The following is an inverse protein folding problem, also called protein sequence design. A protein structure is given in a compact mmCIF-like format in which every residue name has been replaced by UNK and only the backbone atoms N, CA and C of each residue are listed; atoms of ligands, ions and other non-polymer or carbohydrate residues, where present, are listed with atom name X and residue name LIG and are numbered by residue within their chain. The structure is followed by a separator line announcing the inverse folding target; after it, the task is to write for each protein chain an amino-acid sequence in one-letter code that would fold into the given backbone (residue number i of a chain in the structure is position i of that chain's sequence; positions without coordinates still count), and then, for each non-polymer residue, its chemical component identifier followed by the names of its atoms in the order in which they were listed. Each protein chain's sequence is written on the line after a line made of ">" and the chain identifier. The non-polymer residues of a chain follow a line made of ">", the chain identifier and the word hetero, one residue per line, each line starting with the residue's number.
data_IF_962873774772
#
_entry.id   IF_962873774772
#
_cell.length_a   1.000
_cell.length_b   1.000
_cell.length_c   1.000
_cell.angle_alpha   90.00
_cell.angle_beta   90.00
_cell.angle_gamma   90.00
#
_symmetry.space_group_name_H-M   'P 1'
#
loop_
_entity.id
_entity.type
_entity.pdbx_description
1 polymer ?
#
# COMPACT_ATOMS: atom_id res chain seq x y z
N UNK A 1 5.99 -0.55 -15.76
CA UNK A 1 5.21 -0.35 -15.17
C UNK A 1 5.31 -1.17 -13.42
N UNK A 2 4.94 -0.57 -12.49
CA UNK A 2 5.44 -1.11 -11.32
C UNK A 2 4.03 -1.57 -10.54
N UNK A 3 4.64 -2.88 -9.79
CA UNK A 3 3.13 -3.56 -8.99
C UNK A 3 3.84 -3.94 -7.76
N UNK A 4 3.04 -3.81 -6.68
CA UNK A 4 3.44 -4.34 -5.75
C UNK A 4 2.80 -5.84 -5.28
N UNK A 5 3.45 -6.53 -5.08
CA UNK A 5 3.70 -7.81 -4.24
C UNK A 5 3.79 -8.09 -2.97
N UNK A 6 2.57 -9.03 -2.63
CA UNK A 6 2.84 -9.19 -0.78
C UNK A 6 3.33 -10.70 -0.90
N UNK A 7 4.45 -9.98 -0.45
CA UNK A 7 5.88 -10.94 0.31
C UNK A 7 5.17 -12.40 0.98
N UNK A 8 4.38 -11.88 2.28
CA UNK A 8 3.86 -13.35 3.49
C UNK A 8 2.36 -12.47 3.73
N UNK A 9 1.55 -13.39 4.50
CA UNK A 9 0.62 -13.74 4.90
C UNK A 9 -0.63 -14.46 4.20
N UNK A 10 -1.99 -14.26 4.71
CA UNK A 10 -3.14 -14.68 3.97
C UNK A 10 -3.32 -14.42 2.83
N UNK A 11 -2.71 -13.33 2.05
CA UNK A 11 -2.94 -12.79 0.60
C UNK A 11 -1.38 -12.77 0.46
N UNK A 12 -0.53 -13.82 0.52
CA UNK A 12 1.04 -13.52 0.01
C UNK A 12 0.46 -14.01 -1.87
N UNK A 13 1.60 -13.67 -2.11
CA UNK A 13 1.48 -13.44 -3.83
C UNK A 13 0.32 -12.40 -4.67
N UNK A 14 -0.33 -12.11 -3.72
CA UNK A 14 -1.01 -11.15 -4.44
C UNK A 14 -0.26 -10.32 -5.29
N UNK A 15 -0.58 -9.75 -6.37
CA UNK A 15 -0.05 -8.43 -7.20
C UNK A 15 -1.18 -7.84 -7.06
N UNK A 16 -0.64 -6.17 -6.88
CA UNK A 16 -1.65 -5.21 -6.55
C UNK A 16 -0.43 -3.91 -7.74
N UNK A 17 -1.56 -3.51 -9.17
CA UNK A 17 -0.82 -2.87 -10.05
C UNK A 17 -1.20 -1.49 -9.44
N UNK A 18 0.19 -0.50 -9.37
CA UNK A 18 0.26 0.62 -8.88
C UNK A 18 -0.06 1.75 -10.19
N UNK A 19 -1.77 1.62 -10.25
CA UNK A 19 -2.21 2.08 -11.56
C UNK A 19 -2.34 3.98 -11.15
N UNK A 20 -2.37 4.16 -10.23
CA UNK A 20 -2.98 5.23 -9.60
C UNK A 20 -1.81 5.57 -9.21
N UNK A 21 -1.72 7.12 -9.60
CA UNK A 21 -0.98 8.29 -8.57
C UNK A 21 -0.59 8.19 -7.18
N UNK A 22 -1.38 7.60 -6.47
CA UNK A 22 -1.21 7.61 -5.19
C UNK A 22 -2.23 6.27 -4.45
N UNK A 23 -1.33 5.35 -4.10
CA UNK A 23 -1.72 3.84 -3.76
C UNK A 23 -1.76 3.91 -2.33
N UNK A 24 -3.04 4.33 -1.01
CA UNK A 24 -2.66 4.25 0.56
C UNK A 24 -2.64 2.61 0.96
N UNK A 25 -2.29 2.51 1.71
CA UNK A 25 -1.97 1.21 2.65
C UNK A 25 -2.26 1.85 4.01
N UNK A 26 -3.43 0.50 4.61
CA UNK A 26 -3.37 0.69 5.91
C UNK A 26 -4.57 -0.46 6.31
N UNK A 27 -4.68 -0.04 7.43
CA UNK A 27 -6.01 -1.46 7.90
C UNK A 27 -7.11 -1.15 7.54
N UNK A 28 -7.57 0.26 7.26
CA UNK A 28 -9.10 0.57 7.11
C UNK A 28 -9.31 0.12 5.36
N UNK A 29 -10.24 -0.88 5.25
CA UNK A 29 -10.77 -1.38 3.90
C UNK A 29 -11.79 0.08 3.09
N UNK A 30 -12.20 1.15 4.05
CA UNK A 30 -12.78 2.10 3.33
C UNK A 30 -11.97 3.07 2.89
N UNK A 31 -10.82 3.37 3.52
CA UNK A 31 -9.74 4.51 2.99
C UNK A 31 -8.54 4.17 2.62
N UNK A 32 -7.99 2.50 2.77
CA UNK A 32 -6.92 1.64 2.15
C UNK A 32 -7.06 1.38 0.43
N UNK A 33 -6.45 1.37 -0.32
CA UNK A 33 -6.27 0.64 -1.72
C UNK A 33 -5.53 -1.12 -1.38
N UNK A 34 -4.83 -1.21 0.16
CA UNK A 34 -4.21 -2.30 0.14
C UNK A 34 -4.14 -2.13 1.60
N UNK A 35 -5.31 -3.24 2.10
CA UNK A 35 -5.33 -3.75 3.45
C UNK A 35 -4.88 -4.22 3.44
N UNK A 36 -4.17 -3.85 5.05
CA UNK A 36 -2.94 -5.30 5.48
C UNK A 36 -3.95 -4.99 6.93
N UNK A 37 -4.34 -6.67 6.77
CA UNK A 37 -4.87 -7.04 8.20
C UNK A 37 -3.54 -7.20 10.43
N UNK A 38 -2.70 -7.11 10.04
CA UNK A 38 -1.76 -7.09 10.84
C UNK A 38 -2.35 -5.91 12.08
N UNK A 39 -2.92 -6.66 13.45
CA UNK A 39 -2.80 -5.71 14.88
C UNK A 39 -2.11 -4.92 14.74
N UNK A 40 -0.57 -4.51 14.06
CA UNK A 40 -0.06 -3.33 14.32
C UNK A 40 -0.14 -2.15 13.17
N UNK A 41 -0.90 -2.73 12.59
CA UNK A 41 -0.75 -1.62 10.98
C UNK A 41 -1.66 -0.28 11.15
N UNK A 42 -1.99 0.67 11.28
CA UNK A 42 -2.50 1.90 11.40
C UNK A 42 -3.48 2.14 10.46
N UNK A 43 -4.46 2.73 10.66
CA UNK A 43 -5.39 2.94 9.47
C UNK A 43 -5.25 3.39 8.66
N UNK A 44 -3.85 4.31 8.46
CA UNK A 44 -3.38 5.07 7.48
C UNK A 44 -1.93 4.64 7.53
N UNK A 45 -1.31 3.88 7.14
CA UNK A 45 0.25 3.15 7.74
C UNK A 45 1.23 4.16 6.46
N UNK A 46 0.96 3.87 5.56
CA UNK A 46 2.42 4.78 4.44
C UNK A 46 1.16 4.73 3.35
N UNK A 47 1.69 5.43 2.59
CA UNK A 47 1.15 5.94 1.24
C UNK A 47 2.43 6.11 0.33
N UNK A 48 2.03 5.39 -1.11
CA UNK A 48 3.02 5.05 -2.40
C UNK A 48 2.67 6.46 -3.14
N UNK A 49 2.97 7.30 -3.55
CA UNK A 49 2.82 8.60 -4.69
C UNK A 49 3.91 8.52 -5.97
N UNK A 50 3.41 8.77 -7.03
CA UNK A 50 3.99 8.49 -8.00
C UNK A 50 4.21 10.17 -8.40
N UNK A 51 5.97 10.63 -8.78
CA UNK A 51 6.24 11.33 -9.00
C UNK A 51 7.16 11.12 -10.28
N UNK A 52 6.49 11.64 -11.05
CA UNK A 52 7.04 11.64 -12.58
C UNK A 52 7.00 10.42 -13.12
N UNK A 53 8.33 9.35 -13.09
CA UNK A 53 8.39 8.06 -13.39
C UNK A 53 8.64 7.61 -12.40
N UNK A 54 9.40 8.09 -11.07
CA UNK A 54 9.71 7.24 -10.12
C UNK A 54 8.53 7.11 -8.91
N UNK A 55 8.77 6.23 -7.97
CA UNK A 55 7.80 5.72 -7.12
C UNK A 55 8.46 5.87 -5.84
N UNK A 56 7.78 6.65 -4.72
CA UNK A 56 8.17 6.82 -3.83
C UNK A 56 6.90 6.36 -2.79
N UNK A 57 7.48 6.00 -1.48
CA UNK A 57 7.09 5.72 -0.20
C UNK A 57 6.67 6.84 0.71
N UNK A 58 5.94 7.08 1.43
CA UNK A 58 5.77 7.86 2.28
C UNK A 58 5.20 7.23 3.65
N UNK A 59 5.88 7.41 4.97
CA UNK A 59 5.53 6.75 5.74
C UNK A 59 4.63 8.04 6.49
N UNK A 60 3.60 7.59 6.90
CA UNK A 60 2.49 8.62 7.37
C UNK A 60 2.15 8.75 9.02
N UNK A 61 3.30 8.53 9.48
CA UNK A 61 3.66 8.38 11.12
C UNK A 61 2.85 7.28 11.60
N UNK A 62 2.75 5.95 11.85
CA UNK A 62 1.60 5.09 12.13
C UNK A 62 2.83 4.77 13.37
#
# INVERSE_FOLDING_TARGET
>A
MAFLKRANGVAAGQIIELKQDRTLIGRSPEHCHVVLDPIGVSRRHAEIYRKGDDYFLADLNS
#
